data_IF_914463797696
#
_entry.id   IF_914463797696
#
_cell.length_a   1.000
_cell.length_b   1.000
_cell.length_c   1.000
_cell.angle_alpha   90.00
_cell.angle_beta   90.00
_cell.angle_gamma   90.00
#
_symmetry.space_group_name_H-M   'P 1'
#
loop_
_entity.id
_entity.type
_entity.pdbx_description
1 polymer ?
#
# COMPACT_ATOMS: atom_id res chain seq x y z
N UNK A 1 23.24 -2.92 -30.82
CA UNK A 1 23.88 -3.11 -29.29
C UNK A 1 23.36 -2.92 -27.86
N UNK A 2 22.28 -2.86 -28.01
CA UNK A 2 21.07 -2.96 -27.21
C UNK A 2 20.63 -4.04 -26.51
N UNK A 3 19.94 -4.88 -27.67
CA UNK A 3 19.60 -6.50 -27.56
C UNK A 3 20.52 -7.70 -26.84
N UNK A 4 21.80 -7.38 -26.64
CA UNK A 4 22.48 -8.28 -26.27
C UNK A 4 22.55 -7.77 -24.56
N UNK A 5 22.40 -6.85 -23.49
CA UNK A 5 22.28 -6.27 -22.53
C UNK A 5 20.90 -7.06 -22.01
N UNK A 6 19.27 -6.96 -22.74
CA UNK A 6 18.51 -7.65 -22.75
C UNK A 6 18.08 -9.03 -22.47
N UNK A 7 19.25 -9.54 -23.14
CA UNK A 7 19.16 -10.61 -22.89
C UNK A 7 20.59 -11.64 -22.39
N UNK A 8 21.10 -10.84 -21.78
CA UNK A 8 21.97 -11.83 -20.00
C UNK A 8 21.34 -11.15 -18.85
N UNK A 9 20.20 -10.11 -19.21
CA UNK A 9 19.52 -9.81 -17.94
C UNK A 9 18.77 -10.87 -17.81
N UNK A 10 17.99 -11.65 -18.54
CA UNK A 10 17.00 -12.37 -18.67
C UNK A 10 17.18 -13.42 -18.04
N UNK A 11 18.91 -13.77 -18.34
CA UNK A 11 19.33 -15.27 -18.67
C UNK A 11 19.25 -15.41 -16.94
N UNK A 12 19.42 -13.77 -16.18
CA UNK A 12 19.95 -13.97 -14.81
C UNK A 12 19.00 -14.07 -14.06
N UNK A 13 18.22 -13.81 -14.36
CA UNK A 13 16.74 -13.49 -13.63
C UNK A 13 16.19 -15.19 -13.88
N UNK A 14 16.40 -15.76 -14.78
CA UNK A 14 15.95 -17.53 -14.91
C UNK A 14 16.84 -18.24 -14.50
N UNK A 15 17.91 -17.94 -14.24
CA UNK A 15 18.97 -18.78 -12.89
C UNK A 15 18.38 -18.60 -11.64
N UNK A 16 18.42 -17.40 -11.44
CA UNK A 16 17.79 -16.59 -10.07
C UNK A 16 16.75 -17.72 -9.39
N UNK A 17 15.87 -17.72 -10.67
CA UNK A 17 14.41 -18.40 -10.19
C UNK A 17 14.76 -19.55 -9.70
N UNK A 18 15.47 -20.73 -10.93
CA UNK A 18 15.51 -21.93 -10.76
C UNK A 18 16.60 -22.12 -9.18
N UNK A 19 17.34 -21.23 -9.05
CA UNK A 19 18.24 -21.43 -7.49
C UNK A 19 17.17 -21.65 -6.68
N UNK A 20 16.13 -20.55 -6.52
CA UNK A 20 15.30 -20.27 -5.46
C UNK A 20 14.63 -21.45 -5.00
N UNK A 21 13.84 -21.82 -6.70
CA UNK A 21 12.75 -23.26 -6.56
C UNK A 21 13.40 -24.12 -6.06
N UNK A 22 15.05 -24.69 -6.42
CA UNK A 22 15.82 -26.17 -6.43
C UNK A 22 15.73 -25.95 -4.45
N UNK A 23 15.94 -24.47 -3.67
CA UNK A 23 16.23 -24.53 -2.39
C UNK A 23 14.89 -24.90 -1.58
N UNK A 24 13.37 -24.37 -2.22
CA UNK A 24 12.34 -24.57 -1.40
C UNK A 24 11.94 -26.22 -1.86
N UNK A 25 12.51 -26.93 -2.68
CA UNK A 25 12.06 -28.09 -3.10
C UNK A 25 12.97 -28.82 -2.36
N UNK A 26 14.09 -28.39 -1.51
CA UNK A 26 15.26 -29.30 -0.91
C UNK A 26 14.65 -29.27 0.59
N UNK A 27 14.51 -27.56 0.87
CA UNK A 27 13.66 -27.71 2.24
C UNK A 27 12.36 -28.03 2.33
N UNK A 28 11.30 -28.32 1.65
CA UNK A 28 10.18 -29.28 1.25
C UNK A 28 10.47 -30.89 1.60
N UNK A 29 11.23 -31.29 0.91
CA UNK A 29 12.10 -32.70 1.18
C UNK A 29 12.79 -32.93 2.41
N UNK A 30 13.13 -31.91 3.34
CA UNK A 30 13.53 -32.28 4.91
C UNK A 30 12.20 -32.26 5.82
N UNK A 31 11.08 -31.57 5.45
CA UNK A 31 10.19 -31.86 6.25
C UNK A 31 9.10 -32.87 6.38
N UNK A 32 9.38 -34.08 5.26
CA UNK A 32 8.08 -34.53 5.29
C UNK A 32 8.93 -36.27 5.53
N UNK A 33 9.41 -36.63 6.33
CA UNK A 33 9.97 -37.43 7.50
C UNK A 33 9.75 -38.50 8.43
N UNK A 34 8.17 -39.31 8.76
CA UNK A 34 8.04 -39.59 9.56
C UNK A 34 8.28 -41.13 9.71
N UNK A 35 9.14 -41.84 10.41
CA UNK A 35 10.03 -42.76 11.17
C UNK A 35 10.98 -43.15 11.34
N UNK A 36 11.21 -43.15 12.85
CA UNK A 36 12.98 -43.41 13.59
C UNK A 36 12.95 -44.45 13.26
N UNK A 37 14.46 -45.35 13.66
CA UNK A 37 14.60 -45.85 14.34
C UNK A 37 15.87 -45.95 16.04
N UNK A 38 15.53 -46.31 16.87
CA UNK A 38 16.27 -46.20 17.72
C UNK A 38 17.10 -47.77 17.57
N UNK A 39 18.70 -47.25 18.16
CA UNK A 39 19.59 -48.06 18.62
C UNK A 39 20.22 -47.78 20.32
N UNK A 40 20.37 -49.34 21.02
CA UNK A 40 20.67 -49.30 22.66
C UNK A 40 22.20 -50.19 21.98
N UNK A 41 22.64 -49.89 22.96
CA UNK A 41 24.57 -49.96 23.28
C UNK A 41 25.16 -49.56 24.67
N UNK A 42 24.92 -50.60 25.69
CA UNK A 42 25.68 -50.29 27.00
C UNK A 42 27.13 -50.26 27.21
N UNK A 43 28.05 -49.99 27.95
CA UNK A 43 28.98 -50.11 28.95
C UNK A 43 29.94 -48.92 29.23
N UNK A 44 29.80 -49.08 30.47
CA UNK A 44 30.74 -48.52 31.59
C UNK A 44 30.81 -46.96 32.34
N UNK A 45 30.26 -46.69 33.81
CA UNK A 45 30.45 -45.57 34.47
C UNK A 45 31.68 -45.54 34.60
N UNK A 46 32.48 -44.18 34.96
CA UNK A 46 32.39 -43.87 36.56
C UNK A 46 32.10 -42.03 36.16
N UNK A 47 31.63 -41.77 37.37
CA UNK A 47 31.27 -40.53 37.78
C UNK A 47 32.42 -39.51 38.24
N UNK A 48 32.72 -38.09 38.93
CA UNK A 48 31.74 -37.29 38.05
C UNK A 48 32.84 -35.73 37.89
N UNK A 49 32.71 -35.29 36.74
CA UNK A 49 33.40 -33.86 36.93
C UNK A 49 31.99 -32.74 36.05
N UNK A 50 31.87 -31.66 37.32
CA UNK A 50 31.01 -31.23 36.48
C UNK A 50 31.70 -29.93 35.30
N UNK A 51 30.67 -29.73 34.01
CA UNK A 51 31.44 -28.72 32.94
C UNK A 51 30.39 -27.49 33.46
N UNK A 52 31.12 -26.47 33.54
CA UNK A 52 30.66 -24.88 33.55
C UNK A 52 29.73 -24.71 32.54
N UNK A 53 28.99 -23.66 32.81
CA UNK A 53 27.81 -23.33 32.03
C UNK A 53 28.34 -22.89 30.44
N UNK A 54 28.49 -23.87 29.41
CA UNK A 54 28.63 -23.27 28.18
C UNK A 54 27.43 -22.41 27.69
N UNK A 55 27.95 -21.17 27.47
CA UNK A 55 27.29 -20.21 27.11
C UNK A 55 26.71 -20.32 25.28
N UNK A 56 26.03 -21.47 25.50
CA UNK A 56 25.04 -21.10 24.51
C UNK A 56 24.74 -19.67 23.80
N UNK A 57 25.38 -19.30 22.44
CA UNK A 57 24.93 -18.35 21.89
C UNK A 57 23.71 -18.57 21.04
N UNK A 58 23.00 -17.99 21.42
CA UNK A 58 21.61 -18.26 20.69
C UNK A 58 21.71 -18.13 19.12
N UNK A 59 21.04 -19.04 18.42
CA UNK A 59 21.15 -18.57 16.85
C UNK A 59 20.70 -16.46 16.72
N UNK A 60 21.10 -16.05 15.54
CA UNK A 60 21.28 -14.63 15.42
C UNK A 60 19.72 -14.63 14.76
N UNK A 61 18.43 -13.72 15.83
CA UNK A 61 17.30 -13.62 15.07
C UNK A 61 17.34 -13.00 13.53
N UNK A 62 16.27 -13.56 13.06
CA UNK A 62 15.86 -13.25 11.70
C UNK A 62 16.13 -11.93 11.30
N UNK A 63 16.45 -11.20 10.17
CA UNK A 63 16.15 -9.47 10.36
C UNK A 63 15.05 -9.21 10.56
N UNK A 64 15.00 -8.54 11.25
CA UNK A 64 13.44 -7.79 11.46
C UNK A 64 13.02 -7.09 10.31
N UNK A 65 12.12 -7.13 10.05
CA UNK A 65 11.58 -7.08 8.87
C UNK A 65 11.68 -5.13 8.79
N UNK A 66 11.65 -4.72 7.28
CA UNK A 66 11.47 -3.15 6.90
C UNK A 66 10.80 -2.87 7.73
N UNK A 67 10.69 -1.90 8.90
CA UNK A 67 9.24 -1.21 9.14
C UNK A 67 9.08 0.31 8.30
N UNK A 68 7.81 0.20 7.98
CA UNK A 68 7.30 1.42 6.82
C UNK A 68 7.75 2.63 7.72
N UNK A 69 8.00 3.27 6.57
CA UNK A 69 8.60 4.56 5.98
C UNK A 69 7.60 5.81 7.38
N UNK A 70 7.84 6.57 8.55
CA UNK A 70 7.00 7.38 9.05
C UNK A 70 6.10 8.25 8.14
N UNK A 71 6.61 8.68 7.31
CA UNK A 71 5.44 9.25 6.17
C UNK A 71 4.65 8.35 5.63
N UNK A 72 4.56 7.25 6.00
CA UNK A 72 4.02 6.13 4.75
C UNK A 72 3.03 5.56 6.31
N UNK A 73 3.19 5.39 7.39
CA UNK A 73 2.54 5.15 8.81
C UNK A 73 1.45 6.20 9.22
N UNK A 74 1.90 7.72 8.62
CA UNK A 74 1.39 8.52 9.13
C UNK A 74 -0.04 8.99 7.93
N UNK A 75 0.38 8.88 6.77
CA UNK A 75 -0.87 8.64 5.68
C UNK A 75 -1.74 7.45 6.01
N UNK A 76 -1.26 6.04 6.25
CA UNK A 76 -1.87 4.98 6.49
C UNK A 76 -3.21 5.19 7.70
N UNK A 77 -2.60 6.05 8.80
CA UNK A 77 -3.03 6.64 9.39
C UNK A 77 -4.63 7.61 9.12
N UNK A 78 -4.25 8.88 8.41
CA UNK A 78 -5.31 9.46 7.49
C UNK A 78 -6.45 8.20 7.15
N UNK A 79 -5.76 7.75 6.26
CA UNK A 79 -6.93 6.47 5.05
C UNK A 79 -7.69 5.80 6.01
N UNK A 80 -7.25 5.18 7.33
CA UNK A 80 -7.80 4.18 8.09
C UNK A 80 -8.65 5.23 8.96
N UNK A 81 -8.59 6.69 8.99
CA UNK A 81 -9.44 7.34 10.19
C UNK A 81 -10.13 8.23 9.06
N UNK A 82 -9.68 9.30 8.76
CA UNK A 82 -10.45 10.01 7.93
C UNK A 82 -11.62 9.68 6.92
N UNK A 83 -10.50 9.08 5.76
CA UNK A 83 -11.01 8.73 4.86
C UNK A 83 -12.36 7.67 4.87
N UNK A 84 -11.82 6.20 5.43
CA UNK A 84 -12.52 5.87 6.13
C UNK A 84 -13.73 6.27 6.49
N UNK A 85 -14.00 6.57 7.56
CA UNK A 85 -14.66 7.43 8.04
C UNK A 85 -16.06 8.31 6.89
N UNK A 86 -15.08 8.78 5.93
CA UNK A 86 -16.03 9.12 4.91
C UNK A 86 -16.62 8.59 3.72
N UNK A 87 -16.16 7.29 3.69
CA UNK A 87 -16.47 6.55 2.91
C UNK A 87 -17.55 5.64 3.69
N UNK A 88 -17.72 5.16 5.11
CA UNK A 88 -18.54 4.65 5.67
C UNK A 88 -19.95 5.41 5.89
N UNK A 89 -19.77 7.15 5.52
CA UNK A 89 -20.83 8.18 5.44
C UNK A 89 -21.39 7.95 4.71
N UNK A 90 -20.44 7.63 3.15
CA UNK A 90 -20.98 7.75 1.63
C UNK A 90 -21.77 6.38 1.53
N UNK A 91 -21.77 5.09 1.77
CA UNK A 91 -22.38 3.94 2.00
C UNK A 91 -23.25 4.17 2.60
N UNK A 92 -23.68 4.65 3.90
CA UNK A 92 -24.81 5.05 4.80
C UNK A 92 -25.65 5.91 3.45
N UNK A 93 -25.31 6.93 3.09
CA UNK A 93 -26.18 7.78 2.26
C UNK A 93 -26.52 6.99 1.39
N UNK A 94 -25.86 6.12 0.73
CA UNK A 94 -25.95 4.77 -0.70
C UNK A 94 -25.79 5.69 -2.03
N UNK A 95 -26.38 4.86 -3.34
CA UNK A 95 -25.96 5.31 -4.86
C UNK A 95 -25.25 5.88 -4.99
N UNK A 96 -25.11 6.94 -6.01
CA UNK A 96 -24.12 7.92 -6.71
C UNK A 96 -22.80 8.13 -5.26
N UNK A 97 -23.47 8.60 -4.15
CA UNK A 97 -22.75 8.82 -3.20
C UNK A 97 -21.70 7.78 -2.65
N UNK A 98 -22.55 6.86 -2.23
CA UNK A 98 -21.27 5.50 -1.70
C UNK A 98 -20.63 5.08 -2.91
N UNK A 99 -20.66 5.49 -4.49
CA UNK A 99 -19.77 5.21 -5.66
C UNK A 99 -18.69 5.86 -5.62
N UNK A 100 -18.74 7.56 -5.55
CA UNK A 100 -18.06 8.31 -5.80
C UNK A 100 -16.99 8.29 -4.33
N UNK A 101 -17.73 7.97 -3.18
CA UNK A 101 -16.68 7.63 -1.67
C UNK A 101 -15.87 6.59 -1.88
N UNK A 102 -16.36 5.52 -2.52
CA UNK A 102 -15.16 4.33 -2.71
C UNK A 102 -13.93 4.40 -3.77
N UNK A 103 -14.78 5.49 -4.87
CA UNK A 103 -13.75 5.82 -5.71
C UNK A 103 -12.35 7.00 -5.04
N UNK A 104 -13.04 7.75 -3.87
CA UNK A 104 -12.16 8.47 -3.18
C UNK A 104 -10.86 7.28 -1.94
N UNK A 105 -11.92 6.15 -1.79
CA UNK A 105 -10.62 5.19 -1.38
C UNK A 105 -9.49 4.89 -2.03
N UNK A 106 -9.84 4.77 -3.62
CA UNK A 106 -8.98 3.96 -4.30
C UNK A 106 -7.81 4.91 -4.97
N UNK A 107 -8.26 6.79 -4.88
CA UNK A 107 -7.11 7.75 -4.97
C UNK A 107 -6.50 7.69 -4.33
N UNK A 108 -6.56 7.78 -2.81
CA UNK A 108 -6.07 7.71 -1.88
C UNK A 108 -4.83 6.98 -1.51
N UNK A 109 -5.33 5.19 -1.77
CA UNK A 109 -4.75 4.10 -1.50
C UNK A 109 -3.46 4.47 -3.06
N UNK A 110 -4.24 4.81 -4.18
CA UNK A 110 -3.26 4.82 -5.44
C UNK A 110 -2.06 5.62 -4.82
N UNK A 111 -2.31 6.83 -4.03
CA UNK A 111 -1.45 7.74 -3.80
C UNK A 111 -0.46 7.61 -2.81
N UNK A 112 -0.98 6.79 -1.77
CA UNK A 112 -0.34 5.74 -0.26
C UNK A 112 0.92 5.13 -1.44
N UNK A 113 0.61 4.42 -2.60
CA UNK A 113 1.15 3.94 -2.95
C UNK A 113 2.58 4.45 -4.00
N UNK A 114 2.39 5.75 -4.86
CA UNK A 114 3.25 6.44 -5.47
C UNK A 114 3.93 7.65 -4.38
N UNK A 115 3.73 7.65 -2.75
CA UNK A 115 4.49 8.41 -1.84
C UNK A 115 5.09 6.98 -1.29
N UNK A 116 4.82 5.54 -1.35
CA UNK A 116 5.89 4.62 -0.63
C UNK A 116 7.05 4.50 -1.78
N UNK A 117 6.67 3.97 -3.01
CA UNK A 117 7.63 4.46 -3.97
C UNK A 117 8.25 5.12 -4.33
N UNK A 118 8.13 6.66 -3.93
CA UNK A 118 9.04 8.12 -3.83
C UNK A 118 10.15 7.53 -2.81
N UNK A 119 9.56 6.74 -1.40
CA UNK A 119 10.51 6.52 -0.52
C UNK A 119 11.97 5.51 -1.08
N UNK A 120 11.81 5.24 -1.98
CA UNK A 120 12.75 4.21 -2.59
C UNK A 120 13.28 4.33 -3.59
N UNK A 121 12.79 5.59 -4.59
CA UNK A 121 13.14 5.60 -5.48
C UNK A 121 13.80 7.38 -6.05
N UNK A 122 14.71 7.72 -6.60
CA UNK A 122 15.11 8.93 -7.07
C UNK A 122 13.65 9.45 -8.21
N UNK A 123 13.41 11.07 -7.99
CA UNK A 123 12.92 11.38 -9.04
C UNK A 123 13.35 10.82 -10.38
N UNK A 124 12.04 10.30 -11.35
CA UNK A 124 12.99 9.82 -12.72
C UNK A 124 12.44 10.95 -13.53
N UNK A 125 13.33 10.92 -14.45
CA UNK A 125 13.04 11.86 -15.48
C UNK A 125 13.54 10.88 -17.04
N UNK A 126 12.12 10.92 -18.02
CA UNK A 126 10.73 10.90 -17.36
C UNK A 126 9.79 10.70 -16.69
N UNK A 127 8.84 10.83 -15.96
CA UNK A 127 8.05 10.19 -15.08
C UNK A 127 7.85 9.04 -15.79
N UNK A 128 7.45 8.07 -15.39
CA UNK A 128 6.24 7.05 -15.50
C UNK A 128 5.16 6.74 -15.50
N UNK A 129 3.93 7.00 -17.03
CA UNK A 129 2.96 7.67 -16.68
C UNK A 129 2.05 6.04 -15.50
N UNK A 130 2.80 5.12 -15.55
CA UNK A 130 2.04 4.03 -14.88
C UNK A 130 2.06 4.15 -13.32
N UNK A 131 2.64 5.04 -12.76
CA UNK A 131 2.60 5.18 -11.23
C UNK A 131 1.62 6.14 -11.24
N UNK A 132 0.42 7.02 -11.63
CA UNK A 132 -0.29 7.79 -11.98
C UNK A 132 -1.67 7.29 -12.50
N UNK A 133 -1.46 6.05 -12.64
CA UNK A 133 -2.70 5.46 -13.65
C UNK A 133 -3.98 5.27 -12.90
N UNK A 134 -3.74 4.39 -11.52
CA UNK A 134 -4.27 4.39 -10.67
C UNK A 134 -5.47 5.51 -9.98
N UNK A 135 -4.69 6.84 -9.83
CA UNK A 135 -4.56 7.75 -9.02
C UNK A 135 -5.80 9.13 -10.45
N UNK A 136 -5.32 9.11 -11.71
CA UNK A 136 -5.85 9.04 -12.85
C UNK A 136 -7.11 8.25 -13.21
N UNK A 137 -7.50 7.05 -12.93
CA UNK A 137 -8.58 6.29 -13.14
C UNK A 137 -9.53 6.54 -12.17
N UNK A 138 -9.51 6.83 -10.52
CA UNK A 138 -9.88 7.22 -9.80
C UNK A 138 -10.23 8.48 -9.38
N UNK A 139 -9.72 10.00 -9.91
CA UNK A 139 -10.18 10.72 -10.05
C UNK A 139 -10.93 11.19 -11.22
N UNK A 140 -10.72 10.35 -12.71
CA UNK A 140 -11.92 10.20 -13.45
C UNK A 140 -13.00 9.75 -13.43
N UNK A 141 -13.17 8.42 -12.20
CA UNK A 141 -14.38 7.98 -12.03
C UNK A 141 -14.80 9.15 -11.20
N UNK A 142 -14.28 9.84 -10.61
CA UNK A 142 -15.19 10.69 -9.30
C UNK A 142 -15.62 11.94 -10.18
N UNK A 143 -15.01 12.34 -11.79
CA UNK A 143 -15.20 13.67 -12.14
C UNK A 143 -16.50 12.84 -12.89
N UNK A 144 -16.52 11.45 -13.75
CA UNK A 144 -17.66 10.99 -14.45
C UNK A 144 -18.80 10.89 -13.91
N UNK A 145 -18.67 10.28 -12.55
CA UNK A 145 -19.83 10.10 -11.70
C UNK A 145 -20.87 12.49 -11.32
N UNK A 146 -19.87 12.56 -11.30
CA UNK A 146 -20.71 13.99 -11.30
C UNK A 146 -21.49 14.62 -12.65
N UNK A 147 -20.16 14.44 -13.84
CA UNK A 147 -20.54 15.14 -14.62
C UNK A 147 -21.84 14.66 -15.47
N UNK A 148 -21.89 13.12 -15.59
CA UNK A 148 -22.94 12.35 -15.57
C UNK A 148 -24.55 12.63 -15.11
N UNK A 149 -24.25 12.66 -13.69
CA UNK A 149 -25.45 12.96 -13.15
C UNK A 149 -26.11 14.16 -12.93
N UNK A 150 -25.64 15.09 -13.65
CA UNK A 150 -25.67 16.99 -13.57
C UNK A 150 -26.98 17.31 -12.82
N UNK A 151 -27.83 15.87 -13.41
CA UNK A 151 -29.66 16.45 -12.59
C UNK A 151 -30.09 15.75 -11.64
N UNK A 152 -29.13 15.27 -10.97
CA UNK A 152 -29.04 14.29 -9.51
C UNK A 152 -29.36 15.25 -8.57
N UNK A 153 -30.22 15.11 -7.34
CA UNK A 153 -30.73 15.85 -6.40
C UNK A 153 -29.38 15.61 -5.35
N UNK A 154 -28.80 15.11 -5.42
CA UNK A 154 -27.46 14.87 -5.00
C UNK A 154 -26.06 15.19 -5.49
N UNK A 155 -26.47 16.36 -6.73
CA UNK A 155 -25.26 16.85 -7.00
C UNK A 155 -24.33 17.49 -6.63
N UNK A 156 -24.98 18.34 -5.18
CA UNK A 156 -24.08 18.98 -4.47
C UNK A 156 -23.09 18.19 -3.95
N UNK A 157 -23.44 17.16 -3.49
CA UNK A 157 -22.83 15.69 -2.86
C UNK A 157 -21.62 15.51 -3.88
N UNK A 158 -22.08 15.59 -5.14
CA UNK A 158 -21.19 14.87 -5.79
C UNK A 158 -19.94 16.24 -6.13
N UNK A 159 -20.79 17.05 -6.29
CA UNK A 159 -19.61 18.49 -6.76
C UNK A 159 -18.35 18.54 -5.79
N UNK A 160 -18.93 18.61 -4.06
CA UNK A 160 -17.85 18.85 -3.24
C UNK A 160 -16.77 17.89 -3.16
N UNK A 161 -16.79 16.77 -3.18
CA UNK A 161 -15.93 15.61 -3.88
C UNK A 161 -15.41 15.67 -5.34
N UNK A 162 -15.97 16.24 -6.11
CA UNK A 162 -15.08 16.65 -7.45
C UNK A 162 -14.41 17.60 -7.39
N UNK A 163 -14.46 18.71 -6.66
CA UNK A 163 -14.02 19.77 -6.33
C UNK A 163 -13.05 19.51 -5.42
N UNK A 164 -12.93 18.79 -4.41
CA UNK A 164 -11.93 18.32 -3.44
C UNK A 164 -10.65 17.31 -3.97
N UNK A 165 -11.01 16.46 -5.29
CA UNK A 165 -10.11 15.21 -5.47
C UNK A 165 -8.72 15.80 -5.95
N UNK A 166 -9.08 17.32 -6.55
CA UNK A 166 -8.08 18.18 -6.74
C UNK A 166 -7.14 18.75 -6.45
N UNK A 167 -6.69 18.18 -4.70
CA UNK A 167 -5.85 18.06 -3.71
C UNK A 167 -4.99 17.04 -3.58
N UNK A 168 -5.48 15.66 -4.21
CA UNK A 168 -4.29 14.82 -4.51
C UNK A 168 -3.11 15.02 -5.55
N UNK A 169 -3.10 16.00 -6.25
CA UNK A 169 -2.25 16.98 -7.17
C UNK A 169 -0.88 17.44 -6.11
N UNK A 170 -1.05 17.51 -4.81
CA UNK A 170 0.26 18.70 -4.03
C UNK A 170 1.33 18.16 -4.07
N UNK A 171 1.75 16.50 -4.31
CA UNK A 171 2.74 16.59 -4.75
C UNK A 171 3.58 17.09 -5.80
N UNK A 172 3.28 17.24 -6.76
CA UNK A 172 3.27 18.13 -7.90
C UNK A 172 4.12 19.82 -7.78
N UNK A 173 3.39 20.17 -6.83
CA UNK A 173 3.46 21.54 -6.56
C UNK A 173 4.52 21.80 -5.56
N UNK A 174 5.14 23.19 -6.08
CA UNK A 174 6.01 23.97 -5.56
C UNK A 174 5.64 24.55 -4.17
N UNK A 175 4.62 24.87 -3.55
CA UNK A 175 3.93 25.31 -2.17
C UNK A 175 2.87 23.96 -2.31
N UNK A 176 2.69 22.66 -1.82
CA UNK A 176 1.69 21.97 -1.37
C UNK A 176 0.67 22.36 -0.23
N UNK A 177 0.96 22.86 0.99
CA UNK A 177 0.13 23.07 1.61
C UNK A 177 -0.68 24.42 1.20
N UNK A 178 0.04 25.75 0.57
CA UNK A 178 -0.90 26.51 0.14
C UNK A 178 -1.73 26.14 -0.81
N UNK A 179 -1.46 25.25 -1.82
CA UNK A 179 -2.36 24.38 -2.82
C UNK A 179 -3.53 23.81 -2.06
N UNK A 180 -3.09 22.68 -1.28
CA UNK A 180 -4.15 22.19 -0.88
C UNK A 180 -5.47 23.48 0.06
N UNK A 181 -4.77 24.07 0.83
CA UNK A 181 -5.42 25.19 1.18
C UNK A 181 -6.66 26.26 0.95
N UNK A 182 -6.16 26.41 -0.76
CA UNK A 182 -6.46 26.69 -2.26
C UNK A 182 -8.28 25.77 -2.74
N UNK A 183 -7.89 24.41 -2.17
CA UNK A 183 -8.96 23.72 -2.91
C UNK A 183 -10.29 23.69 -1.78
N UNK A 184 -10.02 24.37 -0.66
CA UNK A 184 -10.80 23.81 0.62
C UNK A 184 -11.97 25.27 0.08
N UNK A 185 -12.42 26.16 -0.38
CA UNK A 185 -12.76 27.44 -1.08
C UNK A 185 -14.27 26.48 -1.90
N UNK A 186 -13.49 25.51 -2.64
CA UNK A 186 -14.26 24.93 -3.86
C UNK A 186 -15.00 23.52 -3.08
N UNK A 187 -14.29 23.02 -2.30
CA UNK A 187 -15.58 22.19 -1.24
C UNK A 187 -16.46 22.73 -0.36
N UNK A 188 -16.28 23.88 0.23
CA UNK A 188 -16.88 24.59 0.96
C UNK A 188 -18.17 24.89 0.38
N UNK A 189 -17.95 25.49 -0.88
CA UNK A 189 -18.87 26.39 -1.85
C UNK A 189 -19.80 25.11 -2.25
N UNK A 190 -20.25 23.67 -2.29
CA UNK A 190 -21.50 22.46 -2.28
C UNK A 190 -21.44 22.36 -1.20
N UNK A 191 -20.18 22.37 -0.62
CA UNK A 191 -20.47 21.56 1.09
C UNK A 191 -21.46 22.50 1.99
N UNK A 192 -21.53 23.07 1.93
CA UNK A 192 -22.42 24.65 2.33
C UNK A 192 -23.41 24.44 2.00
N UNK A 193 -23.83 23.90 0.80
CA UNK A 193 -25.05 24.31 -0.12
C UNK A 193 -25.82 22.17 0.59
N UNK A 194 -25.09 21.34 1.19
CA UNK A 194 -25.40 20.41 1.28
C UNK A 194 -25.82 20.41 2.90
N UNK A 195 -25.05 21.20 3.80
CA UNK A 195 -24.84 21.58 5.33
C UNK A 195 -26.53 21.89 5.12
N UNK A 196 -26.91 22.99 4.36
CA UNK A 196 -27.68 24.34 4.74
C UNK A 196 -29.35 23.33 4.01
N UNK A 197 -29.35 22.32 3.44
CA UNK A 197 -30.49 21.27 2.77
C UNK A 197 -30.74 20.02 3.62
N UNK A 198 -29.53 19.81 4.26
CA UNK A 198 -29.56 18.56 5.25
C UNK A 198 -29.12 18.64 6.76
N UNK A 199 -29.45 19.66 7.26
CA UNK A 199 -29.41 20.05 8.65
C UNK A 199 -30.02 19.96 10.10
N UNK A 200 -31.38 19.24 8.77
CA UNK A 200 -32.61 19.01 10.17
C UNK A 200 -32.42 17.32 9.82
#
# INVERSE_FOLDING_TARGET
MATSNHMHNLTTLIKRLEAATSRLEDMAMSLDDPHSPKHVGSAATPEPAAPTPVNTVAPPAPPAAPSLPPQIEDFDALINGDVRSFVDLGEKIGGLVAEQSRAVLQAFEAERTYLYVSTKARKPEPQPPELMTELHNASDTINNLRESNRASPLFNHLSAVAEGIVALGWFFESKPADFVSEIVGGIQYYGNKVLKEYKE
#
